data_IF_293993550429
#
_entry.id   IF_293993550429
#
_cell.length_a   1.000
_cell.length_b   1.000
_cell.length_c   1.000
_cell.angle_alpha   90.00
_cell.angle_beta   90.00
_cell.angle_gamma   90.00
#
_symmetry.space_group_name_H-M   'P 1'
#
loop_
_entity.id
_entity.type
_entity.pdbx_description
1 polymer ?
#
# COMPACT_ATOMS: atom_id res chain seq x y z
N UNK A 1 27.69 -64.09 -9.58
CA UNK A 1 27.65 -62.60 -9.97
C UNK A 1 26.31 -61.88 -9.72
N UNK A 2 26.35 -61.21 -8.52
CA UNK A 2 25.78 -60.42 -8.52
C UNK A 2 26.64 -59.13 -7.36
N UNK A 3 27.45 -59.42 -6.76
CA UNK A 3 28.60 -58.37 -5.67
C UNK A 3 29.35 -57.45 -6.66
N UNK A 4 29.69 -57.71 -8.18
CA UNK A 4 30.24 -56.99 -8.69
C UNK A 4 29.43 -55.38 -9.30
N UNK A 5 27.72 -56.28 -9.38
CA UNK A 5 26.53 -55.02 -9.97
C UNK A 5 26.44 -53.96 -9.00
N UNK A 6 26.70 -54.59 -7.61
CA UNK A 6 26.55 -53.47 -6.43
C UNK A 6 27.83 -52.64 -6.00
N UNK A 7 28.66 -53.13 -6.02
CA UNK A 7 29.96 -52.18 -6.05
C UNK A 7 29.87 -51.01 -7.16
N UNK A 8 29.11 -51.11 -8.57
CA UNK A 8 29.10 -50.42 -9.56
C UNK A 8 28.33 -49.44 -9.35
N UNK A 9 27.15 -49.92 -8.71
CA UNK A 9 25.71 -48.36 -8.55
C UNK A 9 26.16 -47.65 -6.85
N UNK A 10 27.57 -47.83 -6.24
CA UNK A 10 27.67 -47.04 -5.10
C UNK A 10 29.45 -46.58 -5.35
N UNK A 11 29.64 -46.90 -6.49
CA UNK A 11 30.45 -45.88 -7.22
C UNK A 11 30.36 -44.94 -7.93
N UNK A 12 28.89 -45.06 -8.85
CA UNK A 12 28.50 -44.35 -10.08
C UNK A 12 27.98 -43.10 -9.39
N UNK A 13 27.26 -43.05 -7.85
CA UNK A 13 26.82 -42.01 -7.48
C UNK A 13 27.60 -40.82 -6.65
N UNK A 14 28.88 -41.28 -6.80
CA UNK A 14 30.06 -40.21 -5.72
C UNK A 14 30.78 -39.83 -7.10
N UNK A 15 30.91 -40.76 -8.29
CA UNK A 15 31.49 -40.23 -9.36
C UNK A 15 30.84 -39.13 -10.02
N UNK A 16 29.44 -38.79 -9.96
CA UNK A 16 28.44 -38.21 -11.01
C UNK A 16 28.12 -36.60 -10.18
N UNK A 17 28.31 -36.85 -8.75
CA UNK A 17 28.75 -35.96 -7.98
C UNK A 17 30.19 -35.00 -8.00
N UNK A 18 30.88 -35.77 -8.34
CA UNK A 18 32.36 -35.30 -8.53
C UNK A 18 32.44 -34.77 -9.76
N UNK A 19 31.84 -34.66 -10.54
CA UNK A 19 31.97 -34.67 -11.75
C UNK A 19 31.18 -32.78 -12.17
N UNK A 20 29.64 -33.13 -11.81
CA UNK A 20 28.84 -31.63 -11.93
C UNK A 20 28.89 -30.80 -10.61
N UNK A 21 30.08 -31.02 -9.86
CA UNK A 21 30.28 -30.10 -8.62
C UNK A 21 30.00 -28.88 -9.17
N UNK A 22 30.50 -28.37 -9.72
CA UNK A 22 30.60 -26.87 -10.57
C UNK A 22 28.56 -26.39 -10.93
N UNK A 23 28.43 -27.49 -11.54
CA UNK A 23 26.88 -27.63 -11.84
C UNK A 23 26.08 -27.19 -10.83
N UNK A 24 25.99 -28.10 -9.66
CA UNK A 24 25.40 -28.13 -8.33
C UNK A 24 25.69 -26.73 -7.69
N UNK A 25 27.01 -26.43 -7.66
CA UNK A 25 27.06 -24.86 -6.64
C UNK A 25 26.46 -24.06 -7.56
N UNK A 26 26.51 -24.01 -8.88
CA UNK A 26 25.95 -22.64 -9.58
C UNK A 26 24.30 -22.95 -9.33
N UNK A 27 23.50 -23.92 -9.48
CA UNK A 27 22.14 -24.48 -9.00
C UNK A 27 22.01 -23.51 -7.54
N UNK A 28 22.72 -23.92 -6.87
CA UNK A 28 22.65 -23.75 -5.00
C UNK A 28 22.82 -22.41 -5.27
N UNK A 29 24.08 -21.32 -5.92
CA UNK A 29 24.16 -20.65 -5.59
C UNK A 29 22.30 -19.35 -6.03
N UNK A 30 22.21 -19.58 -6.93
CA UNK A 30 21.16 -19.31 -7.67
C UNK A 30 19.87 -19.13 -7.66
N UNK A 31 19.25 -20.32 -6.81
CA UNK A 31 18.48 -20.72 -5.80
C UNK A 31 18.54 -19.70 -4.89
N UNK A 32 19.69 -19.44 -4.10
CA UNK A 32 19.83 -18.72 -2.79
C UNK A 32 19.74 -17.04 -3.26
N UNK A 33 20.27 -16.65 -4.31
CA UNK A 33 20.04 -15.59 -4.67
C UNK A 33 18.53 -15.32 -5.21
N UNK A 34 18.04 -16.00 -5.84
CA UNK A 34 16.19 -15.88 -6.27
C UNK A 34 15.14 -16.26 -5.03
N UNK A 35 15.80 -16.98 -3.45
CA UNK A 35 14.93 -17.13 -2.47
C UNK A 35 15.23 -15.60 -2.05
N UNK A 36 16.17 -14.73 -1.60
CA UNK A 36 16.65 -13.79 -1.30
C UNK A 36 16.16 -12.66 -1.83
N UNK A 37 15.92 -12.51 -3.27
CA UNK A 37 15.09 -11.53 -3.91
C UNK A 37 13.69 -11.36 -3.84
N UNK A 38 13.23 -13.03 -3.39
CA UNK A 38 11.84 -13.23 -3.67
C UNK A 38 11.03 -12.54 -2.06
N UNK A 39 12.38 -12.78 -0.70
CA UNK A 39 12.03 -12.63 0.47
C UNK A 39 12.29 -10.51 0.84
N UNK A 40 13.10 -10.36 0.23
CA UNK A 40 13.08 -8.90 -0.25
C UNK A 40 12.06 -8.84 -0.66
N UNK A 41 11.22 -8.90 -1.84
CA UNK A 41 10.28 -8.10 -2.72
C UNK A 41 8.82 -8.50 -1.77
N UNK A 42 8.47 -9.57 -1.31
CA UNK A 42 7.51 -9.97 -0.56
C UNK A 42 7.35 -9.18 0.98
N UNK A 43 8.45 -8.97 1.63
CA UNK A 43 9.05 -7.77 2.84
C UNK A 43 8.86 -6.65 2.43
N UNK A 44 8.89 -6.12 0.83
CA UNK A 44 9.07 -4.80 0.22
C UNK A 44 7.09 -4.52 0.30
N UNK A 45 6.61 -5.79 -0.41
CA UNK A 45 5.48 -5.73 -0.76
C UNK A 45 4.89 -5.38 0.46
N UNK A 46 4.98 -5.79 1.77
CA UNK A 46 4.45 -5.89 2.76
C UNK A 46 4.47 -4.68 3.83
N UNK A 47 5.74 -4.33 3.49
CA UNK A 47 5.91 -2.60 3.51
C UNK A 47 5.21 -1.39 2.96
N UNK A 48 5.01 -1.52 1.78
CA UNK A 48 4.09 -0.33 0.94
C UNK A 48 2.74 -0.66 1.03
N UNK A 49 2.62 -2.15 1.60
CA UNK A 49 0.73 -2.23 1.55
C UNK A 49 0.63 -1.81 3.28
N UNK A 50 1.20 -1.58 4.28
CA UNK A 50 1.97 -0.93 5.23
C UNK A 50 1.21 0.41 5.02
N UNK A 51 2.61 0.68 4.67
CA UNK A 51 2.13 2.59 4.66
C UNK A 51 1.26 3.04 3.94
N UNK A 52 0.76 2.17 2.73
CA UNK A 52 -0.97 2.51 2.04
C UNK A 52 -1.76 2.46 3.09
N UNK A 53 -2.36 1.27 4.00
CA UNK A 53 -3.42 0.93 4.65
C UNK A 53 -3.11 2.22 6.08
N UNK A 54 -1.88 2.66 6.11
CA UNK A 54 -1.73 3.94 7.43
C UNK A 54 -1.87 4.95 6.67
N UNK A 55 -1.66 5.24 5.19
CA UNK A 55 -2.27 6.34 4.47
C UNK A 55 -3.81 6.60 4.26
N UNK A 56 -4.27 5.71 4.13
CA UNK A 56 -5.77 5.37 3.95
C UNK A 56 -6.20 5.94 5.16
N UNK A 57 -5.89 4.97 6.24
CA UNK A 57 -6.62 5.04 8.01
C UNK A 57 -6.34 7.08 8.22
N UNK A 58 -5.43 8.02 7.45
CA UNK A 58 -4.97 8.80 8.11
C UNK A 58 -6.25 10.08 6.72
N UNK A 59 -6.51 9.62 5.82
CA UNK A 59 -7.15 9.98 4.72
C UNK A 59 -8.73 9.98 5.54
N UNK A 60 -8.96 8.85 6.10
CA UNK A 60 -10.57 8.39 6.15
C UNK A 60 -10.48 9.53 7.47
N UNK A 61 -9.42 9.72 8.37
CA UNK A 61 -9.53 10.33 9.51
C UNK A 61 -9.79 12.04 9.18
N UNK A 62 -8.99 12.59 8.71
CA UNK A 62 -8.97 13.48 8.08
C UNK A 62 -10.33 13.85 7.19
N UNK A 63 -10.84 13.19 6.62
CA UNK A 63 -12.58 12.82 6.41
C UNK A 63 -13.36 13.15 7.36
N UNK A 64 -13.36 12.12 8.16
CA UNK A 64 -14.29 12.33 9.53
C UNK A 64 -13.92 13.37 10.20
N UNK A 65 -12.74 14.40 10.38
CA UNK A 65 -12.97 15.67 11.00
C UNK A 65 -13.66 16.70 9.56
N UNK A 66 -13.60 16.30 8.63
CA UNK A 66 -14.34 17.60 7.82
C UNK A 66 -15.45 17.42 7.80
N UNK A 67 -16.26 16.10 7.75
CA UNK A 67 -17.93 15.99 7.59
C UNK A 67 -18.14 16.46 9.47
N UNK A 68 -16.99 15.77 10.61
CA UNK A 68 -17.69 16.49 11.98
C UNK A 68 -17.80 18.36 11.76
N UNK A 69 -16.72 18.83 10.94
CA UNK A 69 -16.87 20.22 10.85
C UNK A 69 -18.43 20.47 9.99
N UNK A 70 -18.19 19.81 8.68
CA UNK A 70 -19.36 20.17 8.38
C UNK A 70 -21.02 19.92 8.84
N UNK A 71 -20.82 18.97 9.89
CA UNK A 71 -21.91 18.55 10.79
C UNK A 71 -21.85 20.14 11.84
N UNK A 72 -21.14 20.61 12.67
CA UNK A 72 -21.17 21.51 13.32
C UNK A 72 -21.41 22.86 12.73
N UNK A 73 -20.83 22.91 11.28
CA UNK A 73 -21.37 24.32 10.72
C UNK A 73 -23.41 23.86 10.04
N UNK A 74 -23.33 22.72 9.99
CA UNK A 74 -24.60 22.70 9.27
C UNK A 74 -25.39 22.75 10.43
N UNK A 75 -24.98 22.75 11.54
CA UNK A 75 -25.96 22.89 13.14
C UNK A 75 -25.75 24.10 13.17
N UNK A 76 -24.86 25.13 13.53
CA UNK A 76 -24.93 26.32 13.31
C UNK A 76 -25.53 27.32 12.76
N UNK A 77 -25.85 26.74 11.22
CA UNK A 77 -26.22 27.45 9.63
C UNK A 77 -27.43 26.56 8.93
N UNK A 78 -28.59 26.15 9.60
CA UNK A 78 -29.83 25.05 9.38
C UNK A 78 -29.91 25.48 7.90
N UNK A 79 -30.23 26.58 7.89
CA UNK A 79 -30.92 27.04 6.07
C UNK A 79 -29.89 27.24 4.60
N UNK A 80 -28.48 27.60 5.04
CA UNK A 80 -27.79 27.42 4.11
C UNK A 80 -26.47 26.32 3.82
N UNK A 81 -25.95 26.14 2.73
CA UNK A 81 -25.04 25.43 1.88
C UNK A 81 -23.94 25.43 2.06
N UNK A 82 -23.16 24.65 3.33
CA UNK A 82 -22.19 24.92 3.82
C UNK A 82 -20.93 24.69 2.71
N UNK A 83 -20.36 25.71 1.95
CA UNK A 83 -19.35 25.52 0.88
C UNK A 83 -17.83 26.61 1.71
N UNK A 84 -17.16 25.64 1.83
CA UNK A 84 -15.61 25.52 2.68
C UNK A 84 -14.44 25.70 1.17
N UNK A 85 -13.88 26.56 1.61
CA UNK A 85 -12.52 26.49 0.84
C UNK A 85 -11.39 25.37 0.74
N UNK A 86 -10.65 24.49 0.03
CA UNK A 86 -9.79 24.15 0.44
C UNK A 86 -8.57 24.35 1.39
N UNK A 87 -8.21 25.65 0.75
CA UNK A 87 -7.38 26.74 1.81
C UNK A 87 -7.90 26.26 3.81
N UNK A 88 -8.93 27.23 3.89
CA UNK A 88 -9.53 27.25 4.92
C UNK A 88 -9.53 26.17 5.86
N UNK A 89 -9.84 24.80 5.44
CA UNK A 89 -9.61 23.69 5.79
C UNK A 89 -8.26 22.71 6.36
N UNK A 90 -7.54 22.92 5.27
CA UNK A 90 -6.15 23.21 5.54
C UNK A 90 -5.58 23.59 6.82
N UNK A 91 -5.52 25.22 6.49
CA UNK A 91 -5.45 26.20 8.05
C UNK A 91 -5.69 25.75 8.80
N UNK A 92 -7.00 25.08 9.67
CA UNK A 92 -7.72 24.88 10.37
C UNK A 92 -7.85 23.56 10.32
N UNK A 93 -7.61 22.58 10.26
CA UNK A 93 -7.07 21.05 9.86
C UNK A 93 -5.15 20.88 10.61
N UNK A 94 -4.61 22.09 10.69
CA UNK A 94 -3.04 22.09 9.96
C UNK A 94 -2.91 20.71 9.32
N UNK A 95 -3.21 20.63 8.03
CA UNK A 95 -2.64 19.70 6.90
C UNK A 95 -2.42 20.67 5.81
N UNK A 96 -1.79 19.93 5.22
CA UNK A 96 -1.19 20.31 3.77
C UNK A 96 -2.45 20.35 2.69
N UNK A 97 -2.66 21.31 1.78
CA UNK A 97 -4.27 21.62 0.71
C UNK A 97 -4.28 20.54 -0.02
N UNK A 98 -2.98 19.82 -0.19
CA UNK A 98 -2.92 18.48 -1.32
C UNK A 98 -3.59 17.34 -0.31
N UNK A 99 -3.30 17.26 0.52
CA UNK A 99 -4.04 15.83 1.19
C UNK A 99 -5.36 16.06 1.92
N UNK A 100 -5.50 17.48 1.89
CA UNK A 100 -7.34 17.76 2.11
C UNK A 100 -7.96 17.71 1.00
N UNK A 101 -7.13 18.27 -0.20
CA UNK A 101 -7.96 17.78 -1.64
C UNK A 101 -8.06 16.48 -1.64
N UNK A 102 -7.26 15.68 -1.26
CA UNK A 102 -7.21 13.98 -1.16
C UNK A 102 -8.59 13.38 -0.74
N UNK A 103 -8.43 14.00 0.50
CA UNK A 103 -9.54 13.62 1.55
C UNK A 103 -10.78 14.09 0.65
N UNK A 104 -10.90 15.11 0.52
CA UNK A 104 -11.76 15.83 -0.11
C UNK A 104 -12.92 14.91 -1.88
N UNK A 105 -11.57 14.58 -2.48
CA UNK A 105 -11.73 13.66 -3.24
C UNK A 105 -12.46 12.21 -3.30
N UNK A 106 -12.11 11.73 -2.00
CA UNK A 106 -12.54 9.97 -1.47
C UNK A 106 -13.92 10.81 -1.23
N UNK A 107 -14.28 11.88 -0.17
CA UNK A 107 -15.58 11.90 0.54
C UNK A 107 -16.67 12.39 -1.06
N UNK A 108 -15.98 13.03 -1.73
CA UNK A 108 -16.91 13.21 -3.51
C UNK A 108 -17.77 11.59 -4.06
N UNK A 109 -16.11 10.68 -3.74
CA UNK A 109 -16.66 9.15 -4.31
C UNK A 109 -17.81 8.60 -3.44
N UNK A 110 -17.66 8.78 -2.16
CA UNK A 110 -18.49 8.49 -0.89
C UNK A 110 -20.24 9.60 -1.24
N UNK A 111 -20.24 10.24 -1.99
CA UNK A 111 -21.31 11.41 -2.48
C UNK A 111 -21.66 12.21 -1.07
N UNK A 112 -20.81 12.16 -0.22
CA UNK A 112 -20.43 12.97 1.03
C UNK A 112 -20.46 14.54 1.23
N UNK A 113 -19.73 15.35 -0.27
CA UNK A 113 -19.58 16.35 -0.87
C UNK A 113 -19.62 16.16 -2.02
N UNK A 114 -19.85 17.81 -2.33
CA UNK A 114 -19.81 18.30 -3.87
C UNK A 114 -18.84 19.34 -4.44
N UNK A 115 -19.24 19.22 -5.09
CA UNK A 115 -17.58 20.42 -5.64
C UNK A 115 -18.71 21.78 -6.11
N UNK A 116 -18.08 22.88 -5.06
CA UNK A 116 -18.73 23.91 -5.69
C UNK A 116 -18.60 24.45 -7.06
N UNK A 117 -19.58 25.43 -7.83
CA UNK A 117 -18.97 25.91 -9.03
C UNK A 117 -17.56 26.80 -8.94
N UNK A 118 -17.23 26.85 -7.78
CA UNK A 118 -15.97 27.82 -7.69
C UNK A 118 -14.60 27.06 -7.49
N UNK A 119 -13.15 26.96 -8.16
CA UNK A 119 -12.14 25.98 -8.41
C UNK A 119 -12.06 26.32 -6.58
N UNK A 120 -11.70 25.20 -6.03
CA UNK A 120 -11.10 25.17 -4.68
C UNK A 120 -12.40 24.95 -3.67
N UNK A 121 -13.40 25.42 -3.92
CA UNK A 121 -14.43 25.53 -3.03
C UNK A 121 -15.12 23.94 -3.20
N UNK A 122 -15.94 23.58 -1.85
CA UNK A 122 -16.24 22.08 -1.69
C UNK A 122 -17.93 22.51 -1.03
N UNK A 123 -18.77 21.63 -1.47
CA UNK A 123 -19.82 21.79 -0.81
C UNK A 123 -20.04 20.97 0.33
N UNK A 124 -20.18 21.05 1.65
CA UNK A 124 -20.69 19.62 2.53
C UNK A 124 -21.91 19.64 2.14
N UNK A 125 -22.39 18.17 2.00
CA UNK A 125 -23.79 17.66 2.68
C UNK A 125 -24.02 17.39 3.67
N UNK A 126 -24.90 17.88 4.28
CA UNK A 126 -24.99 17.63 5.90
C UNK A 126 -25.33 16.74 6.40
#
# INVERSE_FOLDING_TARGET
MQITRMMNSLTRVPSWIASNWKTSAVVVCAVGVAATCRWYLETDKARVQRAQRKREKELRALADKILAYGRTVHQCYQTGDVVVSEGDLAERLCERPDTVATALNVLLREQKVQRAPLSGYWKLNG
#
